data_IF_988417788122
#
_entry.id   IF_988417788122
#
_cell.length_a   1.000
_cell.length_b   1.000
_cell.length_c   1.000
_cell.angle_alpha   90.00
_cell.angle_beta   90.00
_cell.angle_gamma   90.00
#
_symmetry.space_group_name_H-M   'P 1'
#
loop_
_entity.id
_entity.type
_entity.pdbx_description
1 polymer ?
#
# COMPACT_ATOMS: atom_id res chain seq x y z
N UNK A 1 -6.29 -18.61 20.59
CA UNK A 1 -6.35 -17.93 21.86
C UNK A 1 -5.19 -17.05 22.60
N UNK A 2 -4.65 -16.67 21.69
CA UNK A 2 -2.55 -16.90 21.74
C UNK A 2 -2.23 -15.90 22.92
N UNK A 3 -2.99 -15.14 23.40
CA UNK A 3 -2.77 -14.67 25.25
C UNK A 3 -1.66 -13.66 24.52
N UNK A 4 -1.80 -12.94 23.04
CA UNK A 4 -1.14 -11.55 23.11
C UNK A 4 -1.78 -10.11 23.96
N UNK A 5 -1.23 -9.61 24.49
CA UNK A 5 -1.32 -8.03 25.11
C UNK A 5 -2.19 -7.18 23.71
N UNK A 6 -3.62 -7.28 23.60
CA UNK A 6 -3.86 -5.99 22.69
C UNK A 6 -3.85 -4.50 22.66
N UNK A 7 -3.63 -4.36 24.20
CA UNK A 7 -3.38 -2.89 24.92
C UNK A 7 -1.75 -2.74 24.61
N UNK A 8 -0.98 -2.01 23.90
CA UNK A 8 -0.27 -1.55 23.37
C UNK A 8 0.82 -0.93 24.74
N UNK A 9 -0.38 0.08 25.13
CA UNK A 9 0.33 0.91 26.48
C UNK A 9 0.92 0.25 27.56
N UNK A 10 -0.29 -1.11 27.76
CA UNK A 10 0.17 -1.72 28.88
C UNK A 10 1.27 -2.80 28.85
N UNK A 11 1.11 -2.78 27.49
CA UNK A 11 2.27 -4.09 27.21
C UNK A 11 3.76 -3.20 27.10
N UNK A 12 4.08 -1.71 26.93
CA UNK A 12 5.11 -0.73 27.07
C UNK A 12 5.15 -0.59 28.45
N UNK A 13 4.56 -0.52 29.03
CA UNK A 13 4.74 -0.57 30.75
C UNK A 13 5.40 -1.73 31.22
N UNK A 14 4.91 -2.41 31.28
CA UNK A 14 5.31 -4.16 31.40
C UNK A 14 6.99 -4.46 30.79
N UNK A 15 6.88 -4.17 29.79
CA UNK A 15 8.05 -4.43 29.43
C UNK A 15 9.31 -3.38 30.20
N UNK A 16 8.94 -1.92 30.11
CA UNK A 16 10.05 -1.17 30.62
C UNK A 16 10.39 -1.49 32.06
N UNK A 17 9.60 -2.17 32.56
CA UNK A 17 10.25 -2.88 34.20
C UNK A 17 10.97 -3.58 34.30
N UNK A 18 11.38 -4.26 33.25
CA UNK A 18 12.27 -5.21 33.04
C UNK A 18 13.16 -5.04 31.92
N UNK A 19 13.44 -4.06 30.94
CA UNK A 19 14.30 -4.15 29.40
C UNK A 19 15.74 -3.89 29.97
N UNK A 20 16.28 -3.34 31.08
CA UNK A 20 17.46 -3.79 31.64
C UNK A 20 17.93 -4.90 32.18
N UNK A 21 17.14 -5.92 32.40
CA UNK A 21 17.55 -6.91 32.83
C UNK A 21 16.77 -8.60 32.17
N UNK A 22 16.23 -7.89 30.99
CA UNK A 22 16.47 -9.15 29.77
C UNK A 22 17.60 -8.97 29.21
N UNK A 23 17.82 -10.81 28.55
CA UNK A 23 18.79 -11.17 27.57
C UNK A 23 18.51 -10.35 26.45
N UNK A 24 19.62 -9.89 25.69
CA UNK A 24 19.31 -9.46 24.37
C UNK A 24 18.62 -10.88 23.67
N UNK A 25 18.92 -11.88 23.89
CA UNK A 25 18.81 -13.39 23.44
C UNK A 25 16.83 -14.05 23.55
N UNK A 26 16.54 -13.04 24.51
CA UNK A 26 15.39 -13.33 24.52
C UNK A 26 14.42 -12.39 23.75
N UNK A 27 12.85 -13.11 23.08
CA UNK A 27 12.07 -12.51 22.25
C UNK A 27 11.02 -12.33 22.20
N UNK A 28 10.33 -13.20 23.42
CA UNK A 28 9.22 -13.06 24.01
C UNK A 28 9.58 -13.28 25.12
N UNK A 29 7.97 -12.46 26.01
CA UNK A 29 8.02 -12.89 27.35
C UNK A 29 6.50 -13.23 27.34
N UNK A 30 6.43 -13.88 27.96
CA UNK A 30 5.22 -14.29 29.00
C UNK A 30 4.92 -13.21 30.32
N UNK A 31 3.49 -12.71 30.27
CA UNK A 31 3.75 -11.30 31.70
C UNK A 31 2.37 -11.98 32.08
N UNK A 32 2.24 -12.02 33.72
CA UNK A 32 1.25 -12.32 34.47
C UNK A 32 0.25 -10.86 34.42
N UNK A 33 -1.10 -11.22 34.88
CA UNK A 33 -1.77 -10.06 34.93
C UNK A 33 -1.59 -9.03 36.37
N UNK A 34 -0.50 -9.17 36.89
CA UNK A 34 0.22 -8.10 37.63
C UNK A 34 1.18 -7.57 37.10
N UNK A 35 1.93 -8.27 36.02
CA UNK A 35 3.30 -7.57 35.52
C UNK A 35 4.20 -8.24 35.55
N UNK A 36 4.35 -9.83 36.52
CA UNK A 36 5.72 -10.27 36.56
C UNK A 36 5.88 -11.50 35.42
N UNK A 37 7.05 -11.62 35.23
CA UNK A 37 7.82 -12.23 33.64
C UNK A 37 7.06 -13.53 34.20
N UNK A 38 6.27 -15.02 33.57
CA UNK A 38 5.84 -16.06 33.98
C UNK A 38 6.74 -16.86 33.31
N UNK A 39 7.49 -16.72 31.85
CA UNK A 39 8.09 -17.21 31.34
C UNK A 39 9.06 -16.54 29.90
N UNK A 40 10.10 -17.04 29.54
CA UNK A 40 10.66 -16.21 28.45
C UNK A 40 11.17 -17.34 27.37
N UNK A 41 11.02 -16.61 26.14
CA UNK A 41 11.78 -17.53 25.04
C UNK A 41 12.11 -16.92 23.91
N UNK A 42 13.30 -17.96 23.54
CA UNK A 42 14.55 -17.48 22.65
C UNK A 42 14.32 -18.24 21.28
N UNK A 43 12.83 -18.33 20.91
CA UNK A 43 12.69 -19.15 20.05
C UNK A 43 12.87 -18.02 18.72
N UNK A 44 14.23 -18.26 17.39
CA UNK A 44 13.91 -17.25 16.14
C UNK A 44 12.53 -16.80 15.88
N UNK A 45 12.07 -17.43 15.44
CA UNK A 45 10.43 -17.54 14.83
C UNK A 45 10.04 -16.10 16.25
N UNK A 46 10.23 -15.88 16.88
CA UNK A 46 9.36 -15.12 17.63
C UNK A 46 10.27 -13.63 17.68
N UNK A 47 11.41 -13.57 16.62
CA UNK A 47 12.84 -12.80 17.03
C UNK A 47 11.91 -11.41 15.90
N UNK A 48 11.00 -10.67 16.33
CA UNK A 48 10.59 -9.75 15.64
C UNK A 48 11.88 -8.31 15.30
N UNK A 49 12.90 -8.18 15.52
CA UNK A 49 14.06 -7.87 15.09
C UNK A 49 13.96 -7.26 14.02
N UNK A 50 13.89 -5.74 13.95
CA UNK A 50 13.83 -5.71 12.08
C UNK A 50 15.28 -5.22 11.54
N UNK A 51 15.42 -6.79 10.65
CA UNK A 51 16.64 -6.36 9.57
C UNK A 51 16.95 -6.11 8.01
N UNK A 52 17.32 -4.87 7.79
CA UNK A 52 17.63 -4.97 6.21
C UNK A 52 18.08 -5.77 5.40
N UNK A 53 17.49 -6.06 4.61
CA UNK A 53 17.75 -7.12 3.75
C UNK A 53 18.17 -6.71 2.01
N UNK A 54 18.69 -6.03 1.71
CA UNK A 54 19.19 -5.87 0.72
C UNK A 54 19.82 -6.47 -0.66
N UNK A 55 18.55 -7.44 -1.91
CA UNK A 55 18.87 -8.42 -2.41
C UNK A 55 20.07 -8.14 -3.37
N UNK A 56 20.93 -8.87 -4.12
CA UNK A 56 21.77 -8.27 -5.32
C UNK A 56 20.89 -8.01 -6.73
N UNK A 57 21.16 -7.24 -7.72
CA UNK A 57 20.40 -6.96 -8.77
C UNK A 57 20.33 -8.81 -9.55
N UNK A 58 21.33 -9.42 -9.52
CA UNK A 58 21.20 -10.87 -9.72
C UNK A 58 20.31 -11.89 -9.05
N UNK A 59 19.89 -11.46 -7.68
CA UNK A 59 18.60 -12.26 -7.00
C UNK A 59 17.16 -11.52 -7.44
N UNK A 60 17.36 -10.50 -7.30
CA UNK A 60 16.48 -9.35 -8.23
C UNK A 60 15.76 -9.96 -9.67
N UNK A 61 16.53 -10.63 -10.58
CA UNK A 61 15.82 -11.03 -12.19
C UNK A 61 15.43 -10.03 -12.71
N UNK A 62 16.22 -9.03 -12.66
CA UNK A 62 14.79 -7.54 -13.25
C UNK A 62 14.88 -7.95 -14.83
N UNK A 63 13.90 -7.66 -15.19
CA UNK A 63 13.82 -7.70 -16.62
C UNK A 63 14.89 -6.23 -16.98
N UNK A 64 14.86 -6.74 -18.67
CA UNK A 64 15.94 -6.49 -19.13
C UNK A 64 15.54 -4.53 -19.46
N UNK A 65 14.52 -4.27 -19.45
CA UNK A 65 13.81 -3.05 -19.93
C UNK A 65 13.54 -1.97 -18.84
N UNK A 66 13.81 -2.45 -17.31
CA UNK A 66 13.96 -1.81 -16.14
C UNK A 66 14.81 -1.60 -16.22
N UNK A 67 14.88 -0.01 -15.44
CA UNK A 67 15.62 0.95 -15.45
C UNK A 67 16.22 1.34 -14.04
N UNK A 68 17.63 1.26 -14.14
CA UNK A 68 18.11 1.05 -12.43
C UNK A 68 18.84 2.59 -11.98
N UNK A 69 18.10 2.99 -11.10
CA UNK A 69 18.81 4.65 -10.05
C UNK A 69 19.69 4.25 -9.17
N UNK A 70 20.80 4.95 -9.00
CA UNK A 70 21.42 4.92 -7.37
C UNK A 70 20.72 6.00 -6.33
N UNK A 71 20.94 5.52 -5.49
CA UNK A 71 20.39 6.02 -4.29
C UNK A 71 20.66 7.19 -4.17
N UNK A 72 22.09 7.76 -3.95
CA UNK A 72 22.49 8.88 -3.72
C UNK A 72 22.56 9.72 -5.12
N UNK A 73 21.51 9.65 -6.32
CA UNK A 73 20.98 10.48 -7.60
C UNK A 73 20.16 11.09 -7.28
N UNK A 74 19.25 10.67 -5.71
CA UNK A 74 17.83 11.17 -5.62
C UNK A 74 17.77 12.05 -4.41
N UNK A 75 17.34 13.42 -4.98
CA UNK A 75 17.02 14.35 -3.95
C UNK A 75 15.65 14.36 -3.36
N UNK A 76 15.80 13.72 -1.99
CA UNK A 76 14.67 13.82 -0.91
C UNK A 76 13.96 15.13 -0.96
N UNK A 77 12.57 15.34 -1.30
CA UNK A 77 11.88 16.64 -1.34
C UNK A 77 10.99 16.61 0.16
N UNK A 78 10.16 15.83 0.48
CA UNK A 78 9.28 14.95 1.33
C UNK A 78 8.78 14.04 1.47
N UNK A 79 8.78 13.54 3.03
CA UNK A 79 8.61 12.33 3.70
C UNK A 79 7.02 12.28 3.58
N UNK A 80 6.66 11.49 2.92
CA UNK A 80 4.64 10.91 2.56
C UNK A 80 4.72 10.05 3.93
N UNK A 81 5.49 9.17 4.45
CA UNK A 81 5.22 8.27 5.57
C UNK A 81 6.01 7.47 5.34
N UNK A 82 5.89 6.13 6.31
CA UNK A 82 7.19 5.44 6.63
C UNK A 82 7.34 5.04 5.86
N UNK A 83 8.87 4.93 5.37
CA UNK A 83 9.18 4.36 4.28
C UNK A 83 8.70 4.41 2.59
N UNK A 84 8.21 5.63 2.60
CA UNK A 84 7.91 6.50 0.97
C UNK A 84 8.61 7.83 1.49
N UNK A 85 9.40 8.38 0.35
CA UNK A 85 9.63 9.48 0.31
C UNK A 85 8.94 9.97 -1.18
N UNK A 86 8.75 11.45 -1.21
CA UNK A 86 8.65 11.96 -2.29
C UNK A 86 10.20 12.66 -3.01
N UNK A 87 11.11 11.79 -4.12
CA UNK A 87 11.45 12.67 -4.62
C UNK A 87 12.11 12.81 -6.02
N UNK A 88 13.44 13.74 -6.63
CA UNK A 88 13.49 14.47 -7.88
C UNK A 88 14.93 13.58 -8.03
N UNK A 89 14.66 13.13 -9.51
CA UNK A 89 15.74 13.48 -10.43
C UNK A 89 16.37 14.61 -10.51
N UNK A 90 17.60 14.94 -10.53
CA UNK A 90 18.42 15.77 -10.74
C UNK A 90 18.06 16.37 -12.21
N UNK A 91 17.75 17.46 -11.89
CA UNK A 91 17.34 18.04 -13.84
C UNK A 91 18.71 17.64 -14.48
N UNK A 92 18.58 16.97 -15.96
CA UNK A 92 19.85 16.97 -17.09
C UNK A 92 19.23 18.23 -17.57
N UNK A 93 20.26 18.42 -18.94
CA UNK A 93 20.52 19.46 -19.33
C UNK A 93 19.53 20.19 -20.12
N UNK A 94 18.64 19.07 -20.39
CA UNK A 94 17.42 19.45 -20.96
C UNK A 94 15.96 19.15 -21.17
N UNK A 95 15.67 19.01 -19.29
CA UNK A 95 14.69 18.60 -18.79
C UNK A 95 14.77 19.28 -17.13
N UNK A 96 12.90 19.48 -16.89
CA UNK A 96 13.04 19.93 -15.34
C UNK A 96 13.34 18.49 -14.34
N UNK A 97 13.24 18.53 -13.30
CA UNK A 97 13.80 17.89 -12.49
C UNK A 97 12.30 16.95 -12.31
N UNK A 98 12.12 15.34 -12.75
CA UNK A 98 11.34 15.05 -12.14
C UNK A 98 11.04 14.39 -11.20
N UNK A 99 9.75 14.29 -10.54
CA UNK A 99 9.08 13.96 -9.31
C UNK A 99 9.11 12.47 -9.03
N UNK A 100 9.19 11.61 -8.76
CA UNK A 100 8.47 10.86 -8.18
C UNK A 100 8.75 9.98 -6.93
N UNK A 101 8.05 8.72 -6.51
CA UNK A 101 7.99 8.62 -5.12
C UNK A 101 8.77 7.36 -5.06
N UNK A 102 9.19 7.14 -4.10
CA UNK A 102 10.30 6.66 -3.39
C UNK A 102 9.71 5.70 -2.20
N UNK A 103 9.67 3.98 -2.65
CA UNK A 103 9.71 3.05 -1.48
C UNK A 103 10.42 2.04 -1.42
N UNK A 104 10.98 2.64 -0.28
CA UNK A 104 12.28 1.57 0.77
C UNK A 104 11.66 0.83 2.02
N UNK A 105 11.20 -0.18 1.41
CA UNK A 105 10.86 -1.33 2.47
C UNK A 105 11.66 -3.12 2.83
N UNK A 106 13.10 -2.66 2.52
CA UNK A 106 13.27 -4.04 2.58
C UNK A 106 13.76 -4.91 4.28
N UNK A 107 13.13 -3.97 5.28
CA UNK A 107 13.18 -4.64 6.27
C UNK A 107 12.32 -6.53 6.66
N UNK A 108 12.80 -7.15 7.12
CA UNK A 108 12.60 -8.78 6.45
C UNK A 108 11.55 -8.86 7.28
N UNK A 109 11.26 -8.75 7.95
CA UNK A 109 9.60 -9.03 8.37
C UNK A 109 8.66 -8.38 6.93
N UNK A 110 9.25 -7.03 6.50
CA UNK A 110 8.16 -7.07 5.05
C UNK A 110 8.99 -6.96 3.70
N UNK A 111 10.10 -7.98 3.76
CA UNK A 111 10.80 -7.85 2.74
C UNK A 111 10.30 -8.64 1.80
N UNK A 112 9.50 -9.81 2.17
CA UNK A 112 8.72 -10.78 1.04
C UNK A 112 7.26 -9.63 0.44
N UNK A 113 6.87 -9.09 1.41
CA UNK A 113 5.89 -8.16 0.75
C UNK A 113 6.23 -7.26 -0.23
N UNK A 114 7.58 -6.49 -0.07
CA UNK A 114 7.81 -5.39 -0.73
C UNK A 114 8.37 -6.05 -2.09
N UNK A 115 9.04 -6.80 -2.29
CA UNK A 115 9.48 -7.81 -3.16
C UNK A 115 8.41 -8.30 -4.03
N UNK A 116 7.62 -8.66 -3.62
CA UNK A 116 6.07 -9.41 -4.10
C UNK A 116 5.47 -7.78 -5.07
N UNK A 117 5.20 -7.08 -4.45
CA UNK A 117 4.85 -5.76 -4.80
C UNK A 117 5.94 -5.26 -5.82
N UNK A 118 6.70 -5.13 -5.42
CA UNK A 118 7.95 -4.62 -6.46
C UNK A 118 7.92 -5.81 -7.83
N UNK A 119 8.41 -6.55 -8.08
CA UNK A 119 8.05 -7.41 -8.87
C UNK A 119 7.16 -8.12 -9.66
N UNK A 120 5.75 -7.58 -8.98
CA UNK A 120 4.47 -7.69 -9.65
C UNK A 120 4.00 -6.82 -10.60
N UNK A 121 4.67 -5.25 -9.74
CA UNK A 121 4.42 -3.98 -10.35
C UNK A 121 5.03 -3.61 -11.85
N UNK A 122 6.69 -4.14 -11.54
CA UNK A 122 7.75 -3.66 -12.69
C UNK A 122 7.17 -5.16 -14.35
N UNK A 123 6.15 -5.74 -13.97
CA UNK A 123 6.24 -7.08 -14.78
C UNK A 123 5.03 -6.16 -15.39
N UNK A 124 3.94 -5.50 -14.74
CA UNK A 124 2.58 -5.46 -15.17
C UNK A 124 2.61 -4.85 -16.54
N UNK A 125 1.78 -4.77 -17.56
CA UNK A 125 1.34 -4.30 -18.91
C UNK A 125 1.43 -2.57 -18.29
N UNK A 126 1.88 -2.06 -19.43
CA UNK A 126 1.34 -0.39 -19.10
C UNK A 126 0.10 -0.40 -18.97
N UNK A 127 -0.53 0.61 -18.65
CA UNK A 127 -1.97 0.50 -17.99
C UNK A 127 -2.45 1.99 -17.87
N UNK A 128 -3.36 2.68 -18.50
CA UNK A 128 -3.68 4.36 -18.90
C UNK A 128 -4.45 4.47 -17.04
N UNK A 129 -4.84 3.66 -16.60
CA UNK A 129 -5.38 3.39 -15.13
C UNK A 129 -4.71 3.37 -13.85
N UNK A 130 -3.04 2.75 -14.21
CA UNK A 130 -2.52 2.25 -12.67
C UNK A 130 -1.54 3.01 -13.48
N UNK A 131 -1.06 3.63 -11.77
CA UNK A 131 0.15 4.40 -12.09
C UNK A 131 1.61 3.98 -12.34
N UNK A 132 2.66 4.46 -13.10
CA UNK A 132 3.52 3.75 -13.77
C UNK A 132 4.88 3.24 -13.10
N UNK A 133 5.53 2.05 -12.69
CA UNK A 133 6.29 2.01 -12.39
C UNK A 133 7.62 2.46 -12.55
N UNK A 134 8.44 2.91 -12.45
CA UNK A 134 9.42 3.83 -12.95
C UNK A 134 10.80 3.23 -12.72
N UNK A 135 11.31 2.91 -11.57
CA UNK A 135 13.23 2.33 -11.68
C UNK A 135 13.03 1.64 -10.09
N UNK A 136 14.27 0.51 -10.27
CA UNK A 136 14.58 -0.19 -9.41
C UNK A 136 15.70 0.83 -8.30
N UNK A 137 15.61 1.21 -7.46
CA UNK A 137 16.90 1.84 -6.66
C UNK A 137 17.65 1.30 -6.23
N UNK A 138 18.95 1.18 -6.37
CA UNK A 138 20.17 0.68 -5.64
C UNK A 138 20.82 1.25 -5.10
N UNK A 139 21.87 1.18 -4.04
CA UNK A 139 22.85 1.48 -2.99
C UNK A 139 23.47 1.78 -3.71
N UNK A 140 24.87 2.58 -3.58
CA UNK A 140 25.93 3.04 -4.06
C UNK A 140 27.09 2.07 -3.87
N UNK A 141 27.11 1.62 -2.56
CA UNK A 141 28.28 0.83 -2.42
C UNK A 141 28.45 -0.45 -2.73
N UNK A 142 27.62 -0.93 -2.65
CA UNK A 142 28.00 -2.75 -3.52
C UNK A 142 26.80 -2.62 -4.39
N UNK A 143 25.51 -1.80 -4.81
CA UNK A 143 24.53 -2.20 -5.78
C UNK A 143 23.34 -2.77 -5.76
N UNK A 144 23.33 -3.35 -4.55
CA UNK A 144 21.66 -3.57 -3.82
C UNK A 144 20.97 -3.08 -3.92
N UNK A 145 19.72 -4.04 -4.38
CA UNK A 145 18.35 -3.41 -4.29
C UNK A 145 17.93 -2.59 -2.72
N UNK A 146 17.84 -1.62 -2.66
CA UNK A 146 16.98 -0.80 -1.43
C UNK A 146 15.32 -0.11 -1.69
N UNK A 147 15.36 -0.62 -3.07
CA UNK A 147 13.69 0.15 -3.28
C UNK A 147 13.49 0.11 -4.96
N UNK A 148 12.38 0.89 -4.86
CA UNK A 148 11.48 1.41 -6.24
C UNK A 148 11.40 2.27 -6.30
N UNK A 149 10.87 2.98 -7.24
CA UNK A 149 10.34 4.07 -7.58
C UNK A 149 8.94 3.97 -8.73
N UNK A 150 7.69 4.88 -8.62
CA UNK A 150 6.62 5.15 -8.94
C UNK A 150 6.49 6.14 -9.48
N UNK A 151 6.25 6.44 -10.34
CA UNK A 151 5.35 8.16 -10.68
C UNK A 151 4.72 8.52 -9.73
N UNK A 152 5.13 10.02 -9.84
CA UNK A 152 4.04 11.15 -8.76
C UNK A 152 2.99 11.78 -9.59
N UNK A 153 2.24 11.16 -9.01
CA UNK A 153 0.94 12.14 -9.47
C UNK A 153 0.31 13.55 -8.71
N UNK A 154 -0.28 14.53 -8.90
CA UNK A 154 0.48 15.65 -8.03
C UNK A 154 -1.17 15.69 -7.72
N UNK A 155 -2.29 15.04 -8.61
CA UNK A 155 -3.78 15.23 -7.97
C UNK A 155 -4.33 14.34 -6.66
N UNK A 156 -3.45 13.93 -5.84
CA UNK A 156 -3.41 13.73 -4.93
C UNK A 156 -4.43 12.35 -4.75
N UNK A 157 -4.87 11.52 -3.86
CA UNK A 157 -5.55 9.90 -3.02
C UNK A 157 -7.23 11.05 -3.38
N UNK A 158 -8.03 10.04 -3.42
CA UNK A 158 -9.50 10.21 -3.08
C UNK A 158 -9.72 10.26 -1.58
N UNK A 159 -9.31 9.69 -0.71
CA UNK A 159 -9.41 9.41 1.10
C UNK A 159 -8.89 11.08 1.47
N UNK A 160 -8.22 11.68 1.52
CA UNK A 160 -7.71 13.22 1.69
C UNK A 160 -8.55 13.78 1.17
N UNK A 161 -9.19 13.86 -0.46
CA UNK A 161 -9.72 15.04 -0.92
C UNK A 161 -11.38 14.89 -1.50
N UNK A 162 -11.86 14.72 0.21
CA UNK A 162 -12.96 14.52 0.16
C UNK A 162 -14.29 14.99 -0.25
N UNK A 163 -13.32 16.78 -0.55
CA UNK A 163 -14.76 17.37 -1.49
C UNK A 163 -14.65 17.69 -2.61
N UNK A 164 -13.86 16.32 -3.07
CA UNK A 164 -13.59 16.41 -4.78
C UNK A 164 -14.68 15.96 -5.54
N UNK A 165 -15.53 16.45 -6.08
CA UNK A 165 -16.71 15.67 -7.07
C UNK A 165 -16.64 14.60 -7.84
N UNK A 166 -16.77 13.47 -7.27
CA UNK A 166 -16.88 11.96 -8.12
C UNK A 166 -17.53 12.37 -9.59
N UNK A 167 -16.85 11.26 -10.11
CA UNK A 167 -17.54 11.13 -11.63
C UNK A 167 -17.45 9.63 -12.12
N UNK A 168 -18.90 9.37 -12.39
CA UNK A 168 -19.27 8.14 -13.28
C UNK A 168 -18.24 7.81 -13.73
N UNK A 169 -17.56 8.12 -14.71
CA UNK A 169 -16.55 8.31 -15.39
C UNK A 169 -15.59 7.29 -14.58
N UNK A 170 -14.95 7.89 -13.55
CA UNK A 170 -14.11 7.19 -13.00
C UNK A 170 -14.20 5.89 -12.25
N UNK A 171 -15.63 5.78 -12.06
CA UNK A 171 -16.22 4.69 -11.64
C UNK A 171 -15.96 3.38 -12.96
N UNK A 172 -16.52 4.05 -14.06
CA UNK A 172 -16.04 2.56 -14.87
C UNK A 172 -14.54 2.53 -15.25
N UNK A 173 -13.83 3.85 -15.20
CA UNK A 173 -12.42 3.61 -15.07
C UNK A 173 -12.19 2.01 -13.86
N UNK A 174 -12.77 2.35 -13.11
CA UNK A 174 -12.40 1.94 -11.69
C UNK A 174 -12.60 0.14 -12.21
N UNK A 175 -13.62 -0.11 -13.01
CA UNK A 175 -14.21 -1.31 -13.08
C UNK A 175 -13.55 -2.21 -14.04
N UNK A 176 -13.24 -1.01 -15.30
CA UNK A 176 -12.70 -1.52 -16.36
C UNK A 176 -11.09 -1.65 -15.43
N UNK A 177 -10.11 -1.51 -14.90
CA UNK A 177 -9.10 -1.76 -14.35
C UNK A 177 -8.44 -3.03 -13.71
N UNK A 178 -9.83 -3.34 -12.58
CA UNK A 178 -10.35 -4.20 -12.04
C UNK A 178 -10.14 -5.45 -12.88
N UNK A 179 -11.64 -5.20 -13.94
CA UNK A 179 -11.31 -6.36 -14.81
C UNK A 179 -10.50 -6.88 -15.47
N UNK A 180 -9.55 -5.79 -15.64
CA UNK A 180 -7.95 -6.10 -16.56
C UNK A 180 -7.23 -6.73 -15.16
N UNK A 181 -7.30 -6.54 -14.48
CA UNK A 181 -6.56 -7.05 -13.05
C UNK A 181 -7.06 -8.42 -13.16
N UNK A 182 -8.24 -8.66 -12.85
CA UNK A 182 -9.11 -9.71 -12.17
C UNK A 182 -8.52 -10.92 -13.27
N UNK A 183 -9.34 -10.66 -14.55
CA UNK A 183 -9.59 -11.67 -15.84
C UNK A 183 -8.36 -11.58 -16.88
N UNK A 184 -7.69 -10.58 -17.39
CA UNK A 184 -6.70 -10.61 -17.62
C UNK A 184 -5.48 -10.82 -17.43
N UNK A 185 -5.07 -10.37 -16.72
CA UNK A 185 -3.62 -10.79 -15.60
C UNK A 185 -3.57 -11.80 -14.52
N UNK A 186 -4.91 -12.05 -14.06
CA UNK A 186 -5.25 -12.76 -13.39
C UNK A 186 -4.32 -12.84 -12.04
N UNK A 187 -4.50 -11.02 -11.38
CA UNK A 187 -4.36 -10.48 -10.45
C UNK A 187 -5.52 -9.48 -9.52
N UNK A 188 -5.43 -10.66 -8.40
CA UNK A 188 -6.10 -9.47 -7.52
C UNK A 188 -5.65 -8.25 -6.70
N UNK A 189 -5.72 -7.45 -6.86
CA UNK A 189 -5.51 -5.94 -5.79
C UNK A 189 -5.64 -6.32 -4.33
N UNK A 190 -6.82 -7.18 -3.92
CA UNK A 190 -6.60 -7.26 -2.50
C UNK A 190 -6.52 -5.63 -1.43
N UNK A 191 -6.93 -4.37 -2.41
CA UNK A 191 -6.68 -3.48 -1.23
C UNK A 191 -7.61 -2.06 -2.30
N UNK A 192 -8.70 -2.61 -2.98
CA UNK A 192 -9.20 -1.65 -3.60
C UNK A 192 -10.15 -0.66 -2.73
N UNK A 193 -9.41 0.80 -2.50
CA UNK A 193 -10.06 1.72 -1.71
C UNK A 193 -9.39 2.92 -1.74
N UNK A 194 -10.44 4.48 -1.31
CA UNK A 194 -10.20 5.41 -2.08
C UNK A 194 -8.73 6.22 -1.75
N UNK A 195 -7.80 5.67 -0.52
CA UNK A 195 -6.37 5.89 -0.38
C UNK A 195 -5.40 5.34 -1.57
N UNK A 196 -5.73 4.07 -2.33
CA UNK A 196 -5.34 3.63 -3.10
C UNK A 196 -5.72 4.22 -4.78
N UNK A 197 -6.49 5.04 -4.92
CA UNK A 197 -6.80 5.69 -6.44
C UNK A 197 -6.20 7.12 -6.10
N UNK A 198 -5.33 7.81 -6.98
CA UNK A 198 -5.05 9.44 -7.28
C UNK A 198 -5.91 9.52 -8.82
N UNK A 199 -5.59 10.58 -8.70
CA UNK A 199 -6.46 11.39 -10.12
C UNK A 199 -4.83 12.35 -10.50
N UNK A 200 -4.99 11.85 -12.11
CA UNK A 200 -4.21 12.44 -12.85
C UNK A 200 -5.23 13.69 -13.22
N UNK A 201 -4.86 15.23 -12.72
CA UNK A 201 -5.35 16.11 -12.95
C UNK A 201 -4.69 16.38 -14.98
N UNK A 202 -3.77 15.73 -16.13
CA UNK A 202 -4.13 15.98 -16.98
C UNK A 202 -4.51 15.28 -18.00
N UNK A 203 -4.89 14.13 -17.80
CA UNK A 203 -5.71 13.23 -18.11
C UNK A 203 -7.76 13.03 -17.69
N UNK A 204 -7.76 13.81 -16.57
CA UNK A 204 -9.09 13.44 -15.50
C UNK A 204 -9.03 11.91 -15.66
N UNK A 205 -8.26 11.39 -15.04
CA UNK A 205 -8.39 9.91 -15.27
C UNK A 205 -8.05 9.48 -14.11
N UNK A 206 -8.87 8.47 -13.18
CA UNK A 206 -8.14 7.65 -12.01
C UNK A 206 -7.04 6.97 -12.04
N UNK A 207 -5.76 6.83 -11.19
CA UNK A 207 -4.83 6.08 -11.28
C UNK A 207 -4.73 4.92 -9.91
N UNK A 208 -4.90 3.44 -9.98
CA UNK A 208 -4.80 2.99 -9.60
C UNK A 208 -2.85 2.16 -8.85
N UNK A 209 -2.65 2.54 -7.62
CA UNK A 209 -1.57 2.52 -6.64
C UNK A 209 -1.84 1.19 -5.75
N UNK A 210 -0.33 0.77 -5.38
CA UNK A 210 0.11 0.11 -4.10
C UNK A 210 -0.44 -0.95 -4.23
N UNK A 211 0.38 -1.79 -4.41
CA UNK A 211 0.29 -3.78 -4.93
C UNK A 211 0.76 -4.26 -3.66
N UNK A 212 1.02 -3.79 -2.64
CA UNK A 212 1.45 -4.08 -1.58
C UNK A 212 0.97 -5.57 -1.21
N UNK A 213 -1.03 -5.99 -1.33
CA UNK A 213 -1.48 -7.06 -0.90
C UNK A 213 -1.95 -7.88 -2.10
N UNK A 214 -1.90 -7.39 -3.40
CA UNK A 214 -1.35 -8.17 -4.71
C UNK A 214 -1.31 -9.06 -4.56
N UNK A 215 -1.80 -10.11 -5.06
CA UNK A 215 -2.19 -11.66 -5.13
C UNK A 215 -2.12 -12.32 -6.78
N UNK A 216 -1.85 -13.22 -7.22
CA UNK A 216 -2.53 -14.10 -8.54
C UNK A 216 -3.42 -14.92 -7.57
N UNK A 217 -4.47 -15.01 -8.46
CA UNK A 217 -6.29 -15.40 -7.93
C UNK A 217 -5.54 -17.18 -8.12
N UNK A 218 -5.20 -17.77 -9.03
CA UNK A 218 -4.68 -19.07 -9.10
C UNK A 218 -3.75 -19.77 -9.14
N UNK A 219 -2.75 -19.11 -8.28
CA UNK A 219 -1.72 -19.53 -7.76
C UNK A 219 -1.55 -21.21 -7.02
N UNK A 220 -1.44 -22.46 -7.41
CA UNK A 220 -1.57 -23.36 -6.94
C UNK A 220 -0.52 -23.60 -5.62
N UNK A 221 0.69 -22.68 -5.56
CA UNK A 221 1.87 -22.94 -4.52
C UNK A 221 1.80 -21.30 -3.96
N UNK A 222 1.16 -20.85 -3.47
CA UNK A 222 1.69 -19.30 -2.93
C UNK A 222 2.67 -19.40 -1.92
N UNK A 223 3.79 -18.44 -2.42
CA UNK A 223 4.60 -18.11 -0.96
C UNK A 223 3.91 -17.98 0.72
N UNK A 224 4.82 -17.70 1.29
CA UNK A 224 3.91 -17.08 2.39
C UNK A 224 3.97 -15.70 2.07
N UNK A 225 2.45 -15.10 2.70
CA UNK A 225 2.14 -13.80 1.74
C UNK A 225 1.92 -13.35 0.86
N UNK A 226 1.97 -14.65 -0.08
CA UNK A 226 1.36 -14.51 -1.92
C UNK A 226 -0.11 -14.86 -1.97
N UNK A 227 -0.82 -15.54 -0.53
CA UNK A 227 -2.14 -16.14 -0.63
C UNK A 227 -3.19 -15.20 -1.02
N UNK A 228 -3.83 -15.93 -2.03
CA UNK A 228 -5.16 -14.94 -2.57
C UNK A 228 -6.68 -15.02 -1.23
N UNK A 229 -6.74 -13.83 -0.72
CA UNK A 229 -7.80 -14.11 0.23
C UNK A 229 -9.21 -13.90 -0.39
N UNK A 230 -9.67 -14.46 -0.15
CA UNK A 230 -11.58 -14.71 -0.75
C UNK A 230 -12.16 -13.40 -0.23
N UNK A 231 -11.94 -13.16 0.61
CA UNK A 231 -12.70 -12.32 1.65
C UNK A 231 -11.97 -10.63 1.62
N UNK A 232 -10.96 -10.58 0.66
CA UNK A 232 -10.22 -9.24 0.12
C UNK A 232 -10.38 -9.15 -1.93
N UNK A 233 -11.77 -10.00 -1.84
CA UNK A 233 -12.40 -9.77 -3.16
C UNK A 233 -12.45 -8.06 -3.39
N UNK A 234 -11.52 -7.95 -4.84
CA UNK A 234 -11.66 -6.61 -5.87
C UNK A 234 -13.04 -5.84 -5.75
N UNK A 235 -14.11 -6.79 -6.43
CA UNK A 235 -15.64 -6.58 -7.10
C UNK A 235 -16.36 -5.84 -5.65
N UNK A 236 -15.81 -6.54 -4.78
CA UNK A 236 -16.28 -6.01 -3.34
C UNK A 236 -15.63 -4.83 -2.50
N UNK A 237 -14.65 -4.76 -2.83
CA UNK A 237 -13.64 -3.71 -2.95
C UNK A 237 -14.52 -2.47 -3.59
N UNK A 238 -14.12 -2.17 -5.06
CA UNK A 238 -15.27 -1.46 -5.69
C UNK A 238 -16.07 -1.01 -5.63
N UNK A 239 -16.97 -1.83 -4.81
CA UNK A 239 -18.34 -1.73 -4.34
C UNK A 239 -18.24 -0.52 -2.94
N UNK A 240 -17.56 -1.33 -2.18
CA UNK A 240 -17.13 -0.29 -0.44
C UNK A 240 -16.26 1.38 -1.05
N UNK A 241 -15.64 0.75 -2.04
CA UNK A 241 -14.92 2.20 -2.57
C UNK A 241 -16.17 3.13 -3.03
N UNK A 242 -17.31 2.88 -3.66
CA UNK A 242 -17.95 3.72 -4.57
C UNK A 242 -19.17 4.00 -3.32
N UNK A 243 -19.19 3.40 -2.22
CA UNK A 243 -20.13 3.92 -0.93
C UNK A 243 -19.65 5.00 -0.75
N UNK A 244 -18.35 4.51 0.24
CA UNK A 244 -17.81 5.59 0.74
C UNK A 244 -17.57 6.85 -0.01
N UNK A 245 -17.06 6.89 -0.69
CA UNK A 245 -17.15 8.41 -1.96
C UNK A 245 -18.88 9.08 -1.57
N UNK A 246 -19.20 8.59 -1.78
CA UNK A 246 -20.57 8.50 -2.20
C UNK A 246 -21.93 9.55 -0.81
N UNK A 247 -20.80 8.56 0.50
CA UNK A 247 -21.78 8.19 1.23
C UNK A 247 -20.76 9.25 2.20
N UNK A 248 -19.50 9.46 2.51
CA UNK A 248 -18.34 9.65 2.77
C UNK A 248 -18.57 8.91 4.61
N UNK A 249 -18.99 7.55 4.32
CA UNK A 249 -19.03 6.64 5.30
C UNK A 249 -17.92 5.64 5.39
N UNK A 250 -17.08 5.83 5.90
CA UNK A 250 -15.83 4.35 6.20
C UNK A 250 -16.09 3.80 7.06
N UNK A 251 -17.44 3.60 7.69
CA UNK A 251 -17.38 2.79 8.95
C UNK A 251 -17.25 0.89 8.43
N UNK A 252 -17.80 0.70 7.65
CA UNK A 252 -17.56 -0.69 6.82
C UNK A 252 -16.49 -1.36 6.46
N UNK A 253 -15.55 0.20 6.42
CA UNK A 253 -14.13 -0.38 5.87
C UNK A 253 -12.77 -0.55 7.20
N UNK A 254 -13.54 -0.37 8.20
CA UNK A 254 -13.20 -0.62 9.31
C UNK A 254 -13.26 -2.05 10.07
N UNK A 255 -14.75 -2.54 9.60
CA UNK A 255 -14.78 -3.85 10.45
C UNK A 255 -13.86 -5.23 9.47
N UNK A 256 -13.45 -6.15 10.13
CA UNK A 256 -12.50 -6.90 9.68
C UNK A 256 -13.32 -7.71 8.08
N UNK A 257 -12.35 -7.68 6.91
CA UNK A 257 -12.72 -8.08 5.65
C UNK A 257 -13.53 -8.77 5.56
N UNK A 258 -13.46 -9.96 5.94
CA UNK A 258 -14.37 -11.85 6.69
C UNK A 258 -15.49 -10.85 7.42
N UNK A 259 -16.01 -9.83 7.68
CA UNK A 259 -17.24 -9.46 8.09
C UNK A 259 -17.52 -8.29 7.56
N UNK A 260 -17.30 -7.96 6.54
CA UNK A 260 -17.73 -6.81 5.34
C UNK A 260 -18.56 -7.89 4.65
N UNK A 261 -20.10 -7.09 4.82
CA UNK A 261 -20.78 -7.55 4.11
C UNK A 261 -21.52 -6.59 3.46
N UNK A 262 -21.71 -6.73 1.88
CA UNK A 262 -22.27 -5.79 0.97
C UNK A 262 -24.10 -5.98 1.33
N UNK A 263 -24.58 -6.59 2.28
CA UNK A 263 -26.04 -6.34 2.43
C UNK A 263 -26.13 -5.62 3.03
N UNK A 264 -25.27 -4.91 3.88
CA UNK A 264 -24.69 -3.98 5.05
C UNK A 264 -25.17 -2.55 4.67
N UNK A 265 -24.92 -2.55 2.87
CA UNK A 265 -25.26 -0.89 2.59
C UNK A 265 -26.31 -0.37 2.93
N UNK A 266 -26.45 1.00 3.66
CA UNK A 266 -27.46 1.56 3.65
C UNK A 266 -28.53 1.90 2.71
N UNK A 267 -29.49 1.45 2.61
CA UNK A 267 -30.55 1.73 1.09
C UNK A 267 -30.80 3.27 1.11
N UNK A 268 -31.08 3.98 2.43
CA UNK A 268 -31.15 5.15 2.25
C UNK A 268 -29.90 6.29 2.18
N UNK A 269 -29.82 6.86 0.76
CA UNK A 269 -28.91 7.68 0.50
C UNK A 269 -29.01 9.35 1.15
N UNK A 270 -28.17 9.67 2.16
CA UNK A 270 -28.35 10.82 2.35
C UNK A 270 -27.77 11.90 1.39
N UNK A 271 -28.27 12.87 1.01
CA UNK A 271 -27.66 13.93 0.42
C UNK A 271 -27.00 14.84 0.87
N UNK A 272 -25.67 14.87 0.62
CA UNK A 272 -24.73 15.85 1.03
C UNK A 272 -24.69 17.25 0.41
N UNK A 273 -24.64 18.28 1.45
CA UNK A 273 -25.00 19.62 0.69
C UNK A 273 -24.15 19.99 -0.23
N UNK A 274 -22.68 19.29 -0.13
CA UNK A 274 -22.12 19.66 -1.14
C UNK A 274 -22.34 19.13 -2.76
N UNK A 275 -22.72 18.13 -2.93
CA UNK A 275 -23.47 17.88 -4.17
C UNK A 275 -24.57 18.74 -4.72
N UNK A 276 -24.98 19.98 -4.53
CA UNK A 276 -26.23 20.30 -4.66
C UNK A 276 -25.83 21.54 -5.57
N UNK A 277 -24.99 22.13 -5.66
CA UNK A 277 -24.83 23.57 -6.64
C UNK A 277 -23.93 23.17 -7.79
N UNK A 278 -25.49 22.81 -8.76
CA UNK A 278 -24.99 23.04 -10.51
C UNK A 278 -25.40 24.16 -10.75
N UNK A 279 -24.81 25.04 -11.15
CA UNK A 279 -25.33 26.91 -11.26
C UNK A 279 -25.71 26.66 -12.70
N UNK A 280 -26.87 26.65 -12.68
CA UNK A 280 -27.45 26.54 -14.12
C UNK A 280 -27.76 28.47 -13.80
N UNK A 281 -26.52 29.25 -14.65
CA UNK A 281 -27.80 30.48 -15.32
C UNK A 281 -28.08 30.00 -16.87
N UNK A 282 -29.41 30.22 -16.54
CA UNK A 282 -30.58 30.03 -17.63
C UNK A 282 -30.26 31.92 -17.60
N UNK A 283 -30.01 32.47 -18.71
CA UNK A 283 -30.31 33.94 -19.02
C UNK A 283 -31.20 33.65 -20.05
N UNK A 284 -32.07 34.26 -20.05
CA UNK A 284 -33.28 35.05 -21.24
C UNK A 284 -32.74 36.85 -21.22
#
# INVERSE_FOLDING_TARGET
MDGEQDDESLAIEYFSRYSDQLSPDIYRIYISHTGEIISTYNDPKNNETCCIHYPSIQDAGLPERVQIVRRDQLEELERLGPDVDLVAYPPCLERSAKKVIFKYYFLWQYAQMSWKEMNLWMRLPRHPNIVPFDRVVVDELEGRVVGFTNSYVPGGNLEENRSRVFKLEWLQQLIRVVDDLNLEYGIAHQDIAPRNLLIDELTDAIMLFDFNFAARIDCPSPGDGEEYVKDRDDIKGVVFTTYEIITQDNSLRNMPHQDQNIDNLVSKWVKHPESGSIGGQVSV
#
